data_IF_764030973602
#
_entry.id   IF_764030973602
#
_cell.length_a   1.000
_cell.length_b   1.000
_cell.length_c   1.000
_cell.angle_alpha   90.00
_cell.angle_beta   90.00
_cell.angle_gamma   90.00
#
_symmetry.space_group_name_H-M   'P 1'
#
loop_
_entity.id
_entity.type
_entity.pdbx_description
1 polymer ?
#
# COMPACT_ATOMS: atom_id res chain seq x y z
N UNK A 1 -55.25 -14.64 59.74
CA UNK A 1 -55.06 -13.99 61.27
C UNK A 1 -54.76 -12.71 60.16
N UNK A 2 -55.25 -11.56 60.62
CA UNK A 2 -55.03 -10.44 60.76
C UNK A 2 -54.00 -9.89 60.52
N UNK A 3 -53.69 -8.37 60.00
CA UNK A 3 -54.64 -6.90 59.94
C UNK A 3 -53.43 -6.19 58.86
N UNK A 4 -54.31 -5.10 57.91
CA UNK A 4 -54.20 -4.25 57.77
C UNK A 4 -53.56 -3.64 56.21
N UNK A 5 -53.94 -3.24 55.44
CA UNK A 5 -54.54 -1.41 55.38
C UNK A 5 -53.75 -0.35 55.19
N UNK A 6 -54.49 0.71 53.65
CA UNK A 6 -55.08 1.53 53.09
C UNK A 6 -55.19 1.91 51.96
N UNK A 7 -56.17 2.17 51.42
CA UNK A 7 -55.60 3.47 50.47
C UNK A 7 -54.95 3.43 49.36
N UNK A 8 -54.92 4.55 47.94
CA UNK A 8 -56.12 4.80 47.35
C UNK A 8 -55.24 5.16 46.30
N UNK A 9 -55.68 5.78 45.20
CA UNK A 9 -55.58 7.23 44.12
C UNK A 9 -54.64 6.89 42.98
N UNK A 10 -55.28 6.59 41.77
CA UNK A 10 -54.65 7.29 40.66
C UNK A 10 -54.21 8.48 40.63
N UNK A 11 -53.06 9.30 39.54
CA UNK A 11 -53.86 10.28 38.78
C UNK A 11 -53.00 9.54 37.37
N UNK A 12 -53.60 10.34 36.36
CA UNK A 12 -53.47 10.95 35.05
C UNK A 12 -52.21 10.84 34.48
N UNK A 13 -52.67 10.46 32.73
CA UNK A 13 -51.27 10.79 31.57
C UNK A 13 -51.15 11.92 31.44
N UNK A 14 -50.04 12.10 31.45
CA UNK A 14 -49.26 13.44 31.01
C UNK A 14 -48.05 13.08 29.80
N UNK A 15 -48.76 13.76 28.37
CA UNK A 15 -47.61 13.70 27.39
C UNK A 15 -46.41 14.38 27.81
N UNK A 16 -45.62 13.64 26.86
CA UNK A 16 -44.33 14.36 27.43
C UNK A 16 -43.59 15.71 26.66
N UNK A 17 -43.60 16.58 26.39
CA UNK A 17 -43.27 18.05 25.88
C UNK A 17 -42.86 17.62 24.41
N UNK A 18 -43.00 18.86 23.83
CA UNK A 18 -42.32 18.96 21.99
C UNK A 18 -41.19 19.91 22.75
N UNK A 19 -40.17 19.17 22.32
CA UNK A 19 -38.89 20.39 22.32
C UNK A 19 -38.72 21.15 21.14
N UNK A 20 -38.90 22.44 21.31
CA UNK A 20 -38.95 23.09 20.11
C UNK A 20 -37.25 22.82 19.13
N UNK A 21 -37.82 23.05 17.88
CA UNK A 21 -36.29 23.42 16.70
C UNK A 21 -35.17 23.75 17.27
N UNK A 22 -34.26 22.74 17.23
CA UNK A 22 -32.51 22.61 17.18
C UNK A 22 -32.49 22.34 15.58
N UNK A 23 -32.00 23.23 14.91
CA UNK A 23 -31.89 22.90 13.33
C UNK A 23 -30.56 22.16 13.52
N UNK A 24 -30.90 20.72 13.01
CA UNK A 24 -29.34 20.01 12.80
C UNK A 24 -28.46 20.59 11.89
N UNK A 25 -27.31 20.79 11.83
CA UNK A 25 -26.15 21.50 11.56
C UNK A 25 -26.26 20.11 9.96
N UNK A 26 -26.33 20.58 9.00
CA UNK A 26 -26.40 19.52 7.76
C UNK A 26 -24.80 19.15 7.72
N UNK A 27 -24.70 17.76 7.76
CA UNK A 27 -23.47 17.57 7.53
C UNK A 27 -22.84 17.52 6.09
N UNK A 28 -23.02 17.66 5.64
CA UNK A 28 -22.32 18.58 3.99
C UNK A 28 -21.56 19.84 3.43
N UNK A 29 -20.82 20.33 5.14
CA UNK A 29 -19.80 21.43 4.18
C UNK A 29 -18.39 21.04 4.89
N UNK A 30 -17.64 19.90 5.14
CA UNK A 30 -17.12 20.02 6.04
C UNK A 30 -15.79 19.01 4.78
N UNK A 31 -16.13 18.43 3.68
CA UNK A 31 -15.30 17.72 3.15
C UNK A 31 -15.19 17.72 1.75
N UNK A 32 -15.13 19.59 1.69
CA UNK A 32 -15.15 20.06 -0.15
C UNK A 32 -13.90 19.51 -0.82
N UNK A 33 -13.01 19.37 -0.10
CA UNK A 33 -11.29 19.14 -0.29
C UNK A 33 -11.09 18.07 -1.01
N UNK A 34 -11.45 17.06 -0.74
CA UNK A 34 -11.31 15.28 -0.53
C UNK A 34 -11.96 15.44 -2.00
N UNK A 35 -13.50 15.41 -2.09
CA UNK A 35 -14.24 15.78 -3.53
C UNK A 35 -13.72 15.95 -4.47
N UNK A 36 -13.05 17.24 -4.63
CA UNK A 36 -12.69 17.85 -5.49
C UNK A 36 -11.19 17.10 -6.17
N UNK A 37 -10.43 17.01 -5.07
CA UNK A 37 -9.03 15.90 -5.42
C UNK A 37 -9.49 14.69 -5.90
N UNK A 38 -10.41 14.00 -5.74
CA UNK A 38 -10.90 12.51 -6.04
C UNK A 38 -11.47 12.79 -7.50
N UNK A 39 -11.91 13.77 -8.18
CA UNK A 39 -12.61 14.26 -9.29
C UNK A 39 -11.17 14.41 -10.82
N UNK A 40 -10.41 14.93 -9.90
CA UNK A 40 -9.56 15.44 -10.81
C UNK A 40 -8.38 14.57 -10.69
N UNK A 41 -7.95 13.26 -9.82
CA UNK A 41 -7.83 12.19 -9.84
C UNK A 41 -8.23 11.52 -11.24
N UNK A 42 -9.90 11.41 -10.89
CA UNK A 42 -10.57 10.59 -11.91
C UNK A 42 -10.42 11.71 -13.92
N UNK A 43 -10.46 12.26 -13.47
CA UNK A 43 -10.07 13.32 -15.00
C UNK A 43 -8.58 13.00 -15.59
N UNK A 44 -7.60 13.08 -14.43
CA UNK A 44 -6.08 12.65 -14.66
C UNK A 44 -5.80 10.98 -15.02
N UNK A 45 -6.64 10.09 -14.48
CA UNK A 45 -6.83 8.53 -14.71
C UNK A 45 -7.36 7.95 -16.20
N UNK A 46 -8.59 8.94 -16.34
CA UNK A 46 -8.90 8.50 -17.56
C UNK A 46 -8.25 8.64 -18.74
N UNK A 47 -7.43 9.90 -18.64
CA UNK A 47 -6.67 10.50 -19.81
C UNK A 47 -5.25 9.71 -19.56
N UNK A 48 -4.67 8.83 -18.93
CA UNK A 48 -3.45 8.47 -18.80
C UNK A 48 -4.34 6.75 -19.34
N UNK A 49 -5.16 6.14 -18.89
CA UNK A 49 -5.91 5.18 -19.32
C UNK A 49 -6.16 5.17 -21.01
N UNK A 50 -6.32 5.77 -21.31
CA UNK A 50 -6.42 6.04 -23.10
C UNK A 50 -5.62 5.64 -23.78
N UNK A 51 -4.04 5.53 -23.43
CA UNK A 51 -2.72 5.38 -24.03
C UNK A 51 -2.85 3.70 -23.73
N UNK A 52 -3.50 2.68 -22.82
CA UNK A 52 -2.96 1.26 -23.22
C UNK A 52 -3.91 0.53 -22.95
N UNK A 53 -4.90 0.82 -24.19
CA UNK A 53 -6.10 0.26 -25.06
C UNK A 53 -5.91 -0.12 -26.84
N UNK A 54 -4.59 -0.25 -27.01
CA UNK A 54 -4.68 -1.12 -28.44
C UNK A 54 -4.91 -2.69 -28.94
N UNK A 55 -6.09 -3.05 -28.73
CA UNK A 55 -6.97 -4.21 -28.55
C UNK A 55 -6.62 -4.75 -29.79
N UNK A 56 -5.25 -5.88 -30.49
CA UNK A 56 -5.59 -6.29 -31.46
C UNK A 56 -5.70 -8.02 -31.30
N UNK A 57 -6.85 -7.92 -32.34
CA UNK A 57 -6.90 -9.23 -32.46
C UNK A 57 -5.68 -10.29 -33.77
N UNK A 58 -5.87 -11.47 -33.10
CA UNK A 58 -6.08 -12.31 -34.31
C UNK A 58 -4.93 -12.97 -34.92
N UNK A 59 -4.15 -14.27 -34.82
CA UNK A 59 -3.69 -15.41 -34.83
C UNK A 59 -2.65 -15.85 -35.48
N UNK A 60 -2.09 -16.79 -35.32
CA UNK A 60 -0.82 -17.68 -34.70
C UNK A 60 0.25 -17.78 -35.74
N UNK A 61 1.34 -17.81 -35.17
CA UNK A 61 2.74 -18.43 -36.69
C UNK A 61 3.87 -18.80 -35.35
N UNK A 62 3.82 -20.46 -35.89
CA UNK A 62 5.11 -21.28 -35.90
C UNK A 62 5.94 -20.66 -35.11
N UNK A 63 7.13 -21.91 -34.57
CA UNK A 63 8.12 -22.61 -34.72
C UNK A 63 9.31 -22.05 -35.33
N UNK A 64 10.33 -21.17 -34.92
CA UNK A 64 11.71 -21.77 -35.51
C UNK A 64 13.26 -21.24 -34.67
N UNK A 65 13.87 -21.87 -34.04
CA UNK A 65 14.87 -22.02 -34.43
C UNK A 65 15.80 -21.01 -33.80
N UNK A 66 17.00 -21.22 -33.04
CA UNK A 66 17.98 -20.30 -32.25
C UNK A 66 18.89 -20.64 -33.21
N UNK A 67 19.80 -19.36 -33.39
CA UNK A 67 21.26 -19.14 -33.25
C UNK A 67 21.68 -17.95 -33.52
N UNK A 68 23.18 -18.58 -32.29
CA UNK A 68 24.35 -17.31 -31.89
C UNK A 68 24.77 -16.59 -32.63
N UNK A 69 25.56 -15.34 -32.17
CA UNK A 69 26.80 -14.50 -32.31
C UNK A 69 26.57 -13.66 -31.68
N UNK A 70 28.18 -12.93 -31.46
CA UNK A 70 28.65 -12.84 -30.45
C UNK A 70 29.16 -10.61 -30.44
N UNK A 71 29.17 -10.34 -29.28
CA UNK A 71 29.65 -8.94 -29.25
C UNK A 71 31.07 -8.02 -29.61
N UNK A 72 31.24 -7.33 -30.11
CA UNK A 72 32.76 -6.44 -29.98
C UNK A 72 33.08 -5.24 -28.90
N UNK A 73 33.91 -5.62 -29.06
CA UNK A 73 34.61 -4.44 -28.13
C UNK A 73 35.37 -3.74 -28.55
N UNK A 74 36.42 -2.48 -28.46
CA UNK A 74 36.38 -0.92 -28.86
C UNK A 74 37.94 -0.62 -29.36
N UNK A 75 38.01 0.47 -30.12
CA UNK A 75 39.25 1.16 -30.18
C UNK A 75 38.64 2.60 -31.41
N UNK A 76 39.07 3.78 -30.98
CA UNK A 76 39.90 4.37 -30.68
C UNK A 76 40.26 5.98 -30.63
N UNK A 77 40.92 6.69 -29.94
CA UNK A 77 40.79 8.61 -29.91
C UNK A 77 41.89 8.43 -31.05
N UNK A 78 40.99 9.96 -31.22
CA UNK A 78 42.88 11.49 -31.33
C UNK A 78 42.24 12.33 -32.48
N UNK A 79 42.15 13.61 -31.80
CA UNK A 79 43.35 14.97 -32.31
C UNK A 79 42.15 15.41 -33.48
N UNK A 80 42.43 17.05 -33.77
CA UNK A 80 43.28 17.92 -34.13
C UNK A 80 42.41 18.80 -34.63
N UNK A 81 42.76 20.29 -33.90
CA UNK A 81 42.37 21.67 -34.54
C UNK A 81 43.37 22.11 -35.70
N UNK A 82 43.59 22.76 -36.48
CA UNK A 82 43.98 24.37 -36.12
C UNK A 82 42.81 25.20 -36.40
N UNK A 83 42.84 26.80 -36.45
CA UNK A 83 42.99 27.77 -37.52
C UNK A 83 42.48 29.05 -37.04
N UNK A 84 43.72 30.11 -35.86
CA UNK A 84 43.41 31.41 -36.05
C UNK A 84 43.02 32.41 -37.45
N UNK A 85 42.41 33.82 -36.34
CA UNK A 85 42.96 35.02 -37.46
C UNK A 85 42.16 36.42 -36.41
N UNK A 86 43.28 36.87 -35.76
CA UNK A 86 42.83 38.46 -35.07
C UNK A 86 42.88 39.67 -35.77
N UNK A 87 42.47 40.56 -35.20
CA UNK A 87 42.88 42.19 -35.92
C UNK A 87 42.53 43.02 -34.44
N UNK A 88 43.79 43.65 -34.36
CA UNK A 88 43.84 44.41 -33.27
C UNK A 88 43.89 45.69 -33.33
N UNK A 89 43.75 47.30 -32.07
CA UNK A 89 42.82 48.05 -32.41
C UNK A 89 43.35 49.64 -33.03
N UNK A 90 43.01 50.90 -32.45
CA UNK A 90 43.04 51.70 -32.54
C UNK A 90 42.14 52.90 -32.58
N UNK A 91 42.58 53.97 -32.00
CA UNK A 91 41.77 55.03 -30.76
C UNK A 91 41.29 55.93 -31.01
N UNK A 92 40.41 56.83 -29.73
CA UNK A 92 40.26 58.07 -29.46
C UNK A 92 39.32 58.75 -29.37
N UNK A 93 39.08 59.70 -28.64
CA UNK A 93 38.13 60.83 -27.90
C UNK A 93 37.11 60.87 -27.29
N UNK A 94 36.97 61.42 -26.22
CA UNK A 94 35.67 61.19 -25.31
C UNK A 94 34.44 62.10 -25.42
N UNK A 95 33.54 62.05 -24.76
CA UNK A 95 32.77 63.17 -23.89
C UNK A 95 31.36 61.80 -22.72
N UNK A 96 30.78 63.11 -22.14
CA UNK A 96 30.13 62.36 -20.54
C UNK A 96 28.87 61.76 -20.80
N UNK A 97 28.74 61.15 -19.52
CA UNK A 97 27.49 60.05 -19.23
C UNK A 97 27.31 60.01 -18.21
N UNK A 98 26.31 60.65 -17.15
CA UNK A 98 25.40 60.36 -16.08
C UNK A 98 25.98 58.44 -15.40
N UNK A 99 26.37 58.23 -13.84
CA UNK A 99 25.77 57.12 -13.55
C UNK A 99 24.39 56.60 -13.48
N UNK A 100 24.21 55.55 -14.40
CA UNK A 100 22.28 54.87 -13.94
C UNK A 100 23.00 53.61 -13.21
N UNK A 101 22.77 53.12 -12.00
CA UNK A 101 22.57 51.99 -11.28
C UNK A 101 22.38 51.28 -11.99
N UNK A 102 22.75 50.12 -12.43
CA UNK A 102 22.07 49.02 -13.35
C UNK A 102 21.31 48.26 -12.00
N UNK A 103 19.91 47.53 -11.83
CA UNK A 103 19.02 47.27 -11.19
C UNK A 103 19.78 45.64 -10.88
N UNK A 104 20.78 45.23 -9.99
CA UNK A 104 20.67 43.71 -9.62
C UNK A 104 19.52 43.29 -10.01
N UNK A 105 19.97 42.17 -11.46
CA UNK A 105 18.97 41.18 -11.73
C UNK A 105 19.52 40.24 -10.87
N UNK A 106 18.37 39.97 -9.55
CA UNK A 106 18.43 39.37 -8.46
C UNK A 106 17.81 37.66 -9.65
N UNK A 107 18.89 36.51 -9.78
CA UNK A 107 18.67 35.80 -10.46
C UNK A 107 17.56 34.70 -9.81
N UNK A 108 16.37 34.92 -10.20
CA UNK A 108 15.65 34.12 -9.67
C UNK A 108 16.14 32.52 -9.47
N UNK A 109 16.27 32.55 -8.35
CA UNK A 109 16.75 30.90 -7.72
C UNK A 109 15.47 29.94 -8.32
N UNK A 110 16.54 28.98 -8.76
CA UNK A 110 15.77 27.74 -9.61
C UNK A 110 14.73 27.09 -8.09
N UNK A 111 13.98 27.43 -7.66
CA UNK A 111 13.08 26.75 -6.61
C UNK A 111 13.13 25.36 -7.03
N UNK A 112 13.78 24.51 -7.02
CA UNK A 112 13.53 22.55 -7.48
C UNK A 112 12.11 22.83 -6.95
N UNK A 113 11.80 22.13 -7.93
CA UNK A 113 9.81 21.61 -8.07
C UNK A 113 10.41 20.22 -7.15
N UNK A 114 10.50 20.07 -5.78
CA UNK A 114 11.01 18.97 -5.05
C UNK A 114 9.34 17.94 -5.03
N UNK A 115 9.68 16.76 -5.29
CA UNK A 115 8.66 15.86 -5.48
C UNK A 115 8.07 15.14 -3.87
N UNK A 116 6.89 15.09 -3.74
CA UNK A 116 6.53 14.33 -2.53
C UNK A 116 6.87 13.36 -2.55
N UNK A 117 7.44 11.82 -1.04
CA UNK A 117 8.22 10.84 -0.99
C UNK A 117 6.83 9.96 -0.72
N UNK A 118 6.18 8.69 -1.22
CA UNK A 118 5.22 8.07 -0.93
C UNK A 118 6.14 6.90 -0.23
N UNK A 119 5.01 6.72 0.72
CA UNK A 119 5.56 5.30 1.35
C UNK A 119 4.60 4.57 1.78
N UNK A 120 4.85 3.06 1.41
CA UNK A 120 2.99 2.24 1.59
C UNK A 120 3.94 1.06 2.64
N UNK A 121 3.88 1.67 3.69
CA UNK A 121 4.50 0.68 4.84
C UNK A 121 3.79 -0.75 5.07
N UNK A 122 3.94 -2.04 4.20
CA UNK A 122 2.66 -2.94 4.84
C UNK A 122 3.87 -3.96 5.23
N UNK A 123 2.60 -5.00 6.06
CA UNK A 123 4.05 -6.11 6.71
C UNK A 123 4.53 -6.47 6.45
N UNK A 124 4.85 -6.69 5.21
CA UNK A 124 5.88 -7.47 4.61
C UNK A 124 6.95 -6.86 3.84
N UNK A 125 6.45 -5.62 2.82
CA UNK A 125 7.45 -4.81 2.25
C UNK A 125 6.92 -3.26 2.52
N UNK A 126 7.76 -2.32 2.65
CA UNK A 126 7.58 -0.74 2.80
C UNK A 126 8.08 -0.66 1.30
N UNK A 127 6.79 -0.27 0.18
CA UNK A 127 7.29 0.17 -1.12
C UNK A 127 7.69 2.15 -0.89
N UNK A 128 8.89 2.51 -1.48
CA UNK A 128 8.73 3.91 -1.35
C UNK A 128 9.41 4.37 -2.67
N UNK A 129 9.08 5.06 -3.17
CA UNK A 129 9.22 6.24 -4.14
C UNK A 129 8.79 7.78 -4.34
N UNK A 130 8.83 8.06 -5.50
CA UNK A 130 8.60 9.67 -5.50
C UNK A 130 7.14 9.83 -6.02
N UNK A 131 5.52 10.79 -5.90
CA UNK A 131 5.07 11.00 -6.30
C UNK A 131 5.11 11.09 -8.20
N UNK A 132 3.92 10.71 -8.50
CA UNK A 132 3.94 10.81 -10.23
C UNK A 132 4.93 9.69 -10.79
N UNK A 133 5.68 8.96 -10.21
CA UNK A 133 5.79 8.03 -10.95
C UNK A 133 5.33 6.54 -10.67
N UNK A 134 5.44 5.74 -11.55
CA UNK A 134 4.03 4.88 -12.28
C UNK A 134 4.38 3.56 -11.23
N UNK A 135 5.62 3.25 -10.79
CA UNK A 135 5.84 2.33 -9.77
C UNK A 135 6.43 2.29 -8.63
N UNK A 136 6.35 2.05 -7.50
CA UNK A 136 7.29 2.23 -6.42
C UNK A 136 9.03 2.33 -7.00
N UNK A 137 9.86 2.92 -6.85
CA UNK A 137 11.34 2.61 -7.00
C UNK A 137 11.92 2.10 -5.90
N UNK A 138 11.46 1.32 -4.82
CA UNK A 138 12.45 0.26 -3.88
C UNK A 138 11.56 -0.24 -3.19
N UNK A 139 11.47 -2.00 -2.76
CA UNK A 139 10.52 -2.64 -2.03
C UNK A 139 11.65 -3.16 -0.82
N UNK A 140 11.45 -2.47 0.07
CA UNK A 140 12.47 -2.66 1.48
C UNK A 140 11.33 -3.55 2.28
N UNK A 141 12.28 -4.71 2.58
CA UNK A 141 11.99 -5.91 3.38
C UNK A 141 11.06 -5.13 4.77
N UNK A 142 10.14 -5.73 4.87
CA UNK A 142 9.71 -4.54 6.58
C UNK A 142 9.63 -5.21 7.99
N UNK A 143 11.28 -6.29 7.56
CA UNK A 143 11.31 -6.99 8.83
C UNK A 143 12.58 -6.38 9.04
N UNK A 144 12.87 -6.30 10.20
CA UNK A 144 14.24 -5.68 10.89
C UNK A 144 15.30 -6.90 11.89
N UNK A 145 16.58 -7.06 11.28
CA UNK A 145 17.72 -8.16 12.08
C UNK A 145 18.04 -7.32 12.91
N UNK A 146 18.16 -8.14 14.27
CA UNK A 146 18.85 -7.42 15.68
C UNK A 146 19.58 -8.57 16.02
N UNK A 147 21.23 -8.26 16.23
CA UNK A 147 22.28 -9.21 16.45
C UNK A 147 21.69 -9.88 17.82
N UNK A 148 21.87 -11.18 17.30
CA UNK A 148 21.57 -12.25 18.81
C UNK A 148 22.57 -11.72 20.05
N UNK A 149 22.15 -11.77 21.28
CA UNK A 149 22.95 -10.93 22.59
C UNK A 149 24.43 -11.86 22.83
N UNK A 150 24.70 -13.69 22.15
CA UNK A 150 25.82 -14.09 22.42
C UNK A 150 26.87 -13.77 21.46
N UNK A 151 26.45 -12.59 20.00
CA UNK A 151 27.35 -12.19 19.41
C UNK A 151 27.57 -10.64 19.65
N UNK A 152 27.38 -10.08 20.66
CA UNK A 152 27.93 -9.12 21.46
C UNK A 152 28.43 -8.88 22.73
N UNK A 153 28.68 -9.69 22.86
CA UNK A 153 30.36 -9.90 23.65
C UNK A 153 31.47 -9.37 23.35
N UNK A 154 31.53 -9.47 21.75
CA UNK A 154 33.11 -9.28 21.20
C UNK A 154 33.18 -8.02 20.91
N UNK A 155 33.03 -6.91 21.81
CA UNK A 155 33.54 -5.48 21.19
C UNK A 155 33.32 -4.68 20.26
N UNK A 156 32.33 -5.54 19.59
CA UNK A 156 32.28 -4.85 18.13
C UNK A 156 30.97 -3.55 18.40
N UNK A 157 31.70 -2.84 17.36
CA UNK A 157 31.12 -1.41 16.96
C UNK A 157 30.08 -1.84 15.66
N UNK A 158 29.95 -2.71 15.62
CA UNK A 158 28.35 -3.51 14.72
C UNK A 158 27.25 -2.67 15.00
N UNK A 159 26.74 -2.29 13.96
CA UNK A 159 25.24 -1.31 13.57
C UNK A 159 24.18 -2.28 14.62
N UNK A 160 23.26 -1.60 15.07
CA UNK A 160 22.60 -2.52 16.36
C UNK A 160 21.74 -3.30 15.56
N UNK A 161 20.87 -2.63 14.33
CA UNK A 161 19.64 -3.37 13.75
C UNK A 161 19.96 -3.11 12.27
N UNK A 162 19.60 -4.35 11.14
CA UNK A 162 19.91 -4.36 9.87
C UNK A 162 18.75 -4.20 9.06
N UNK A 163 18.31 -3.65 8.18
CA UNK A 163 17.02 -3.54 6.99
C UNK A 163 17.43 -3.58 5.80
N UNK A 164 16.45 -4.64 5.01
CA UNK A 164 16.44 -4.36 3.61
C UNK A 164 17.76 -5.59 3.08
N UNK A 165 18.26 -4.76 2.25
CA UNK A 165 19.44 -5.80 1.79
C UNK A 165 20.69 -6.14 2.46
N UNK A 166 20.80 -5.33 3.78
CA UNK A 166 21.52 -5.38 5.10
C UNK A 166 21.56 -6.72 5.77
N UNK A 167 20.25 -7.36 5.69
CA UNK A 167 19.69 -8.83 6.42
C UNK A 167 21.11 -10.05 5.95
N UNK A 168 20.83 -9.64 4.53
CA UNK A 168 21.65 -10.95 3.78
C UNK A 168 23.08 -10.69 3.57
N UNK A 169 23.76 -9.41 4.11
CA UNK A 169 24.97 -9.19 4.11
C UNK A 169 25.76 -9.70 5.72
N UNK A 170 25.05 -10.03 6.38
CA UNK A 170 25.85 -9.85 7.64
C UNK A 170 26.36 -11.57 7.87
N UNK A 171 27.07 -11.81 8.35
CA UNK A 171 27.70 -13.01 8.97
C UNK A 171 27.30 -13.86 9.93
N UNK A 172 26.55 -12.76 10.76
CA UNK A 172 26.32 -13.19 12.54
C UNK A 172 24.63 -13.62 12.02
N UNK A 173 24.40 -14.70 13.29
CA UNK A 173 23.02 -14.77 13.20
C UNK A 173 21.92 -13.48 13.66
N UNK A 174 20.91 -13.22 12.66
CA UNK A 174 20.59 -12.47 13.00
C UNK A 174 18.87 -12.67 14.18
N UNK A 175 18.57 -11.85 15.09
CA UNK A 175 16.93 -12.45 15.45
C UNK A 175 15.78 -11.28 14.37
N UNK A 176 15.00 -12.13 13.55
CA UNK A 176 14.43 -11.44 12.41
C UNK A 176 13.23 -11.27 13.46
N UNK A 177 12.87 -9.59 13.59
CA UNK A 177 11.49 -8.79 13.56
C UNK A 177 10.71 -8.25 13.17
N UNK A 178 9.31 -8.45 13.27
CA UNK A 178 8.02 -7.69 12.42
C UNK A 178 7.84 -7.24 13.08
N UNK A 179 7.55 -5.50 12.60
CA UNK A 179 6.92 -4.02 13.10
C UNK A 179 5.40 -4.20 13.34
N UNK A 180 5.60 -5.02 12.23
CA UNK A 180 3.46 -5.38 12.36
C UNK A 180 2.85 -6.15 12.70
N UNK A 181 2.04 -6.22 13.20
CA UNK A 181 1.12 -7.58 13.37
C UNK A 181 0.02 -7.28 13.02
N UNK A 182 -1.10 -7.45 12.07
CA UNK A 182 -2.19 -7.56 11.49
C UNK A 182 -2.61 -5.74 11.19
N UNK A 183 -1.12 -5.24 10.68
CA UNK A 183 -1.31 -3.74 9.87
C UNK A 183 -1.53 -2.57 10.91
N UNK A 184 -1.20 -3.13 12.71
CA UNK A 184 -1.16 -2.38 13.71
C UNK A 184 0.63 -2.38 14.27
N UNK A 185 1.36 -1.08 13.92
CA UNK A 185 2.62 -1.18 14.82
C UNK A 185 2.75 -1.91 16.43
N UNK A 186 3.45 -2.58 16.31
CA UNK A 186 3.70 -3.10 17.58
C UNK A 186 5.37 -2.87 18.40
N UNK A 187 6.49 -2.41 17.02
CA UNK A 187 7.83 -1.66 17.31
C UNK A 187 8.23 -0.63 16.60
N UNK A 188 7.62 0.45 17.39
CA UNK A 188 8.03 1.64 16.66
C UNK A 188 9.61 2.03 16.63
N UNK A 189 10.53 1.83 17.08
CA UNK A 189 12.17 1.56 16.88
C UNK A 189 12.15 1.14 15.52
N UNK A 190 11.81 -0.05 15.58
CA UNK A 190 11.75 -0.83 14.27
C UNK A 190 11.25 0.02 13.01
N UNK A 191 10.21 0.28 13.67
CA UNK A 191 9.28 1.42 12.27
C UNK A 191 10.31 2.41 11.71
N UNK A 192 11.03 3.08 13.16
CA UNK A 192 11.79 4.22 12.36
C UNK A 192 13.35 3.92 11.81
N UNK A 193 13.78 2.54 12.48
CA UNK A 193 14.80 2.15 11.68
C UNK A 193 14.45 1.45 10.55
N UNK A 194 13.43 1.09 9.77
CA UNK A 194 13.36 0.66 8.10
C UNK A 194 12.70 2.59 7.22
N UNK A 195 12.16 3.26 8.28
CA UNK A 195 12.75 4.84 7.70
C UNK A 195 13.53 5.72 7.62
N UNK A 196 14.53 5.65 8.17
CA UNK A 196 15.49 5.61 8.46
C UNK A 196 16.50 5.39 7.21
N UNK A 197 16.34 3.81 7.37
CA UNK A 197 17.01 2.88 5.67
C UNK A 197 15.88 3.51 4.49
N UNK A 198 15.02 3.57 4.05
CA UNK A 198 14.49 4.52 3.07
C UNK A 198 14.96 5.75 2.99
N UNK A 199 15.01 6.33 3.92
CA UNK A 199 15.68 7.78 3.06
C UNK A 199 17.00 7.64 3.08
N UNK A 200 18.19 7.05 3.83
CA UNK A 200 19.40 7.64 3.95
C UNK A 200 20.48 6.47 3.10
N UNK A 201 19.30 5.06 2.70
CA UNK A 201 19.79 4.26 2.41
C UNK A 201 19.39 3.70 0.80
N UNK A 202 18.12 3.71 0.31
CA UNK A 202 17.30 3.78 -0.13
C UNK A 202 16.98 4.74 -1.27
N UNK A 203 16.40 5.67 -0.84
CA UNK A 203 16.46 6.81 -1.80
C UNK A 203 17.58 7.70 -1.68
N UNK A 204 18.58 7.68 -0.87
CA UNK A 204 19.03 8.65 -0.73
C UNK A 204 19.22 10.01 -0.67
N UNK A 205 18.08 10.25 0.22
CA UNK A 205 17.66 12.32 -0.15
C UNK A 205 17.46 12.46 1.43
N UNK A 206 17.76 13.72 1.98
CA UNK A 206 17.47 14.31 3.07
C UNK A 206 15.50 14.34 3.55
N UNK A 207 15.10 13.67 4.29
CA UNK A 207 13.62 13.95 5.33
C UNK A 207 13.16 15.46 4.88
N UNK A 208 13.99 16.01 5.61
CA UNK A 208 13.51 17.32 5.83
C UNK A 208 13.61 18.53 4.23
N UNK A 209 13.79 17.75 3.49
CA UNK A 209 13.63 18.38 1.84
C UNK A 209 12.36 17.96 1.24
N UNK A 210 11.33 16.94 1.89
CA UNK A 210 9.98 16.17 1.02
C UNK A 210 9.18 15.77 2.24
N UNK A 211 8.15 16.35 1.21
CA UNK A 211 6.77 16.36 2.17
C UNK A 211 6.65 14.50 2.07
N UNK A 212 6.07 14.02 2.63
CA UNK A 212 5.74 12.39 2.92
C UNK A 212 4.31 12.16 2.88
N UNK A 213 3.85 11.28 1.86
CA UNK A 213 2.41 10.67 1.93
C UNK A 213 2.89 9.02 2.42
N UNK A 214 2.04 9.03 3.40
CA UNK A 214 2.43 7.75 4.08
C UNK A 214 0.85 6.58 3.86
N UNK A 215 1.19 5.46 3.53
CA UNK A 215 -0.67 4.66 3.85
C UNK A 215 -0.47 4.11 5.07
N UNK A 216 -1.63 3.93 6.00
CA UNK A 216 -2.20 3.62 7.18
C UNK A 216 -3.24 2.49 6.62
N UNK A 217 -3.14 1.27 7.40
CA UNK A 217 -4.61 0.31 7.34
C UNK A 217 -5.79 0.81 8.06
N UNK A 218 -7.14 0.41 7.43
CA UNK A 218 -8.43 0.78 7.39
C UNK A 218 -8.32 0.22 8.86
N UNK A 219 -9.46 0.71 10.00
CA UNK A 219 -9.64 0.60 11.43
C UNK A 219 -8.36 0.43 12.18
N UNK A 220 -7.43 1.41 11.46
CA UNK A 220 -6.03 1.14 12.76
C UNK A 220 -6.48 1.94 13.82
N UNK A 221 -5.72 1.38 15.37
CA UNK A 221 -6.01 2.52 16.30
C UNK A 221 -5.58 4.25 16.09
N UNK A 222 -6.51 5.12 16.49
CA UNK A 222 -5.93 6.54 16.16
C UNK A 222 -4.68 7.06 16.51
N UNK A 223 -4.20 6.53 17.80
CA UNK A 223 -3.24 6.81 18.44
C UNK A 223 -1.54 6.47 17.22
N UNK A 224 -1.67 5.22 16.16
CA UNK A 224 -1.15 4.96 15.34
C UNK A 224 -0.43 5.99 14.39
N UNK A 225 -1.85 7.09 13.79
CA UNK A 225 -1.74 7.89 13.49
C UNK A 225 -0.32 9.03 13.83
N UNK A 226 -1.17 9.57 14.68
CA UNK A 226 -0.17 10.54 15.59
C UNK A 226 1.12 10.36 16.01
N UNK A 227 1.30 8.84 16.35
CA UNK A 227 2.94 8.34 16.29
C UNK A 227 4.08 8.53 14.74
N UNK A 228 3.05 8.21 14.03
CA UNK A 228 3.52 8.27 12.66
C UNK A 228 3.89 9.38 12.56
N UNK A 229 3.14 10.52 12.83
CA UNK A 229 3.33 12.17 12.79
C UNK A 229 4.24 12.86 13.66
N UNK A 230 4.52 11.71 14.63
CA UNK A 230 5.28 12.33 16.25
C UNK A 230 7.36 11.99 15.29
N UNK A 231 7.16 10.78 14.91
CA UNK A 231 8.07 10.28 13.98
C UNK A 231 8.78 11.23 12.78
N UNK A 232 8.14 11.04 12.20
CA UNK A 232 8.18 11.97 10.80
C UNK A 232 8.69 13.50 11.09
N UNK A 233 7.84 14.00 11.99
CA UNK A 233 8.07 15.06 11.98
C UNK A 233 9.01 16.25 12.73
N UNK A 234 9.10 14.76 14.41
CA UNK A 234 10.50 15.26 15.39
C UNK A 234 11.42 14.60 15.30
N UNK A 235 11.60 13.66 14.78
CA UNK A 235 12.55 13.03 14.78
C UNK A 235 13.36 12.71 12.94
N UNK A 236 12.63 12.58 12.22
CA UNK A 236 13.03 13.00 11.19
C UNK A 236 13.30 14.36 10.29
N UNK A 237 12.14 15.10 10.90
CA UNK A 237 12.28 16.65 10.38
C UNK A 237 11.09 16.40 9.29
N UNK A 238 10.78 16.01 8.28
CA UNK A 238 9.78 16.13 7.49
C UNK A 238 9.54 17.52 7.55
N UNK A 239 8.82 17.89 6.39
CA UNK A 239 8.05 19.32 5.77
C UNK A 239 6.67 19.19 6.13
N UNK A 240 6.08 18.51 5.91
CA UNK A 240 4.75 17.69 5.65
C UNK A 240 4.72 16.83 5.59
N UNK A 241 3.29 16.22 5.93
CA UNK A 241 3.29 15.05 6.02
C UNK A 241 1.69 15.04 6.18
N UNK A 242 0.97 13.62 5.11
CA UNK A 242 -0.27 13.33 4.87
C UNK A 242 -0.45 12.18 5.11
N UNK A 243 -1.60 11.23 5.85
CA UNK A 243 -1.25 10.27 6.22
C UNK A 243 -2.60 8.97 5.35
N UNK A 244 -3.22 8.65 4.34
CA UNK A 244 -4.38 8.32 3.58
C UNK A 244 -3.98 6.47 3.84
N UNK A 245 -5.60 6.48 4.06
CA UNK A 245 -5.93 5.13 3.93
C UNK A 245 -5.95 3.73 2.86
N UNK A 246 -4.97 3.28 2.79
CA UNK A 246 -4.77 2.35 2.23
C UNK A 246 -6.02 1.84 1.35
N UNK A 247 -6.62 1.27 1.82
CA UNK A 247 -8.17 1.33 0.60
C UNK A 247 -8.43 2.35 -0.25
N UNK A 248 -8.54 3.65 0.26
CA UNK A 248 -8.92 5.14 -0.57
C UNK A 248 -7.86 4.98 -1.79
N UNK A 249 -6.46 4.80 -1.22
CA UNK A 249 -5.24 4.60 -2.25
C UNK A 249 -5.79 3.99 -3.25
N UNK A 250 -6.04 2.43 -2.79
CA UNK A 250 -6.02 1.58 -4.03
C UNK A 250 -6.72 1.49 -4.97
N UNK A 251 -8.34 2.32 -4.46
CA UNK A 251 -9.47 2.34 -5.75
C UNK A 251 -8.70 3.93 -6.46
N UNK A 252 -8.05 4.78 -5.89
CA UNK A 252 -7.78 5.89 -6.97
C UNK A 252 -6.30 5.23 -8.05
N UNK A 253 -6.22 4.34 -7.45
CA UNK A 253 -5.10 3.16 -8.45
C UNK A 253 -6.02 2.65 -9.36
N UNK A 254 -7.06 2.52 -9.68
CA UNK A 254 -8.41 2.10 -10.64
C UNK A 254 -9.15 2.78 -11.46
N UNK A 255 -9.00 4.48 -11.00
CA UNK A 255 -9.63 5.64 -12.00
C UNK A 255 -10.83 5.21 -11.27
N UNK A 256 -11.09 5.36 -9.96
CA UNK A 256 -12.43 4.77 -9.47
C UNK A 256 -12.35 5.80 -7.90
N UNK A 257 -14.17 6.51 -7.57
CA UNK A 257 -14.04 7.42 -6.87
C UNK A 257 -15.11 6.48 -5.74
N UNK A 258 -15.71 5.39 -6.14
CA UNK A 258 -16.47 4.41 -5.29
C UNK A 258 -16.63 3.08 -5.72
N UNK A 259 -16.72 2.37 -5.06
CA UNK A 259 -16.18 0.64 -5.46
C UNK A 259 -16.16 -0.08 -3.58
N UNK A 260 -16.19 -1.39 -3.94
CA UNK A 260 -15.75 -2.10 -2.58
C UNK A 260 -14.23 -2.74 -2.95
N UNK A 261 -13.57 -1.97 -2.03
CA UNK A 261 -11.98 -2.72 -2.48
C UNK A 261 -11.49 -3.38 -0.96
N UNK A 262 -11.37 -4.93 -1.85
CA UNK A 262 -10.69 -5.84 -1.19
C UNK A 262 -9.54 -5.99 -1.30
N UNK A 263 -8.67 -5.77 0.06
CA UNK A 263 -7.51 -6.09 -0.20
C UNK A 263 -7.36 -7.14 0.91
N UNK A 264 -6.35 -7.67 0.01
CA UNK A 264 -5.34 -8.77 1.11
C UNK A 264 -3.84 -8.98 0.90
N UNK A 265 -3.20 -8.15 2.12
CA UNK A 265 -1.79 -8.31 2.00
C UNK A 265 -0.58 -9.48 2.97
N UNK A 266 -0.07 -8.83 3.11
CA UNK A 266 1.04 -10.41 3.83
C UNK A 266 0.16 -10.29 5.82
N UNK A 267 -0.08 -9.36 6.34
CA UNK A 267 -0.55 -9.56 7.88
C UNK A 267 -2.42 -9.56 7.44
N UNK A 268 -2.99 -9.07 7.12
CA UNK A 268 -4.13 -8.63 7.44
C UNK A 268 -5.09 -8.65 6.07
N UNK A 269 -6.36 -9.08 5.91
CA UNK A 269 -7.25 -8.52 4.88
C UNK A 269 -8.65 -7.63 5.45
N UNK A 270 -9.00 -6.78 4.56
CA UNK A 270 -10.04 -5.99 4.42
C UNK A 270 -10.97 -6.31 3.12
N UNK A 271 -12.41 -5.62 3.73
CA UNK A 271 -13.20 -5.59 2.51
C UNK A 271 -13.93 -4.00 2.89
N UNK A 272 -13.43 -2.94 1.93
CA UNK A 272 -13.56 -1.86 2.83
C UNK A 272 -14.97 -1.00 1.30
N UNK A 273 -15.97 -0.49 2.21
CA UNK A 273 -16.60 0.22 0.96
C UNK A 273 -16.32 1.56 1.19
N UNK A 274 -16.27 2.50 -0.26
CA UNK A 274 -16.02 3.38 -0.33
C UNK A 274 -17.07 4.29 -1.58
N UNK A 275 -17.24 5.58 -1.16
CA UNK A 275 -18.33 5.92 -2.17
C UNK A 275 -17.79 7.53 -1.90
N UNK A 276 -17.79 7.99 -3.39
CA UNK A 276 -17.17 9.63 -3.35
C UNK A 276 -16.03 9.69 -2.76
N UNK A 277 -14.84 9.04 -3.11
CA UNK A 277 -13.99 9.55 -2.22
C UNK A 277 -14.16 8.94 -0.75
N UNK A 278 -15.13 8.91 0.18
CA UNK A 278 -14.80 8.12 1.82
C UNK A 278 -15.05 7.40 1.93
N UNK A 279 -14.35 6.40 2.87
CA UNK A 279 -14.23 5.53 3.60
C UNK A 279 -15.67 5.38 4.69
N UNK A 280 -16.64 4.50 4.16
CA UNK A 280 -18.31 4.49 4.71
C UNK A 280 -17.86 4.17 6.14
N UNK A 281 -18.21 4.84 7.41
CA UNK A 281 -17.97 4.46 8.70
C UNK A 281 -18.96 3.20 8.96
N UNK A 282 -18.41 1.95 9.96
CA UNK A 282 -18.98 1.14 10.58
C UNK A 282 -19.48 -0.12 9.06
N UNK A 283 -19.42 0.00 8.03
CA UNK A 283 -19.34 -0.92 7.40
C UNK A 283 -18.19 -1.70 6.79
N UNK A 284 -16.63 -1.44 7.12
CA UNK A 284 -15.66 -2.31 6.50
C UNK A 284 -15.96 -3.54 7.47
N UNK A 285 -15.37 -4.56 6.67
CA UNK A 285 -15.16 -5.67 7.20
C UNK A 285 -13.05 -6.15 7.43
N UNK A 286 -13.19 -6.58 8.09
CA UNK A 286 -11.59 -7.29 8.48
C UNK A 286 -11.26 -8.96 9.07
N UNK A 287 -10.27 -9.37 8.42
CA UNK A 287 -9.79 -10.68 8.79
C UNK A 287 -8.32 -10.70 9.31
N UNK A 288 -8.36 -10.97 10.29
CA UNK A 288 -6.97 -11.65 10.88
C UNK A 288 -5.89 -12.64 10.05
N UNK A 289 -6.22 -12.64 9.16
CA UNK A 289 -5.48 -13.45 8.19
C UNK A 289 -5.15 -12.89 6.88
N UNK A 290 -3.75 -13.67 6.14
CA UNK A 290 -3.53 -12.90 4.59
C UNK A 290 -2.32 -14.03 4.51
N UNK A 291 -1.49 -13.42 3.85
CA UNK A 291 -0.12 -13.95 3.07
C UNK A 291 0.34 -14.27 3.90
N UNK A 292 0.89 -13.77 5.33
CA UNK A 292 1.72 -14.92 6.21
C UNK A 292 1.23 -16.04 6.60
N UNK A 293 0.29 -16.13 6.95
CA UNK A 293 -0.14 -16.96 7.38
C UNK A 293 -0.79 -18.50 6.43
N UNK A 294 -1.30 -17.87 5.58
CA UNK A 294 -0.91 -18.61 4.13
C UNK A 294 0.22 -19.18 4.15
N UNK A 295 1.48 -18.28 4.45
CA UNK A 295 2.97 -19.10 4.40
C UNK A 295 3.41 -20.33 5.48
N UNK A 296 2.43 -20.14 6.11
CA UNK A 296 2.81 -21.16 7.52
C UNK A 296 2.20 -22.11 7.20
N UNK A 297 0.94 -22.20 7.00
CA UNK A 297 -0.39 -22.64 6.45
C UNK A 297 0.38 -24.01 5.34
N UNK A 298 0.92 -23.29 3.94
CA UNK A 298 1.66 -24.44 3.74
C UNK A 298 3.25 -25.03 3.75
N UNK A 299 3.45 -24.10 4.93
CA UNK A 299 5.09 -25.24 5.49
C UNK A 299 4.14 -26.05 6.57
N UNK A 300 3.34 -26.18 7.05
CA UNK A 300 2.61 -27.33 7.60
C UNK A 300 2.63 -28.57 6.48
N UNK A 301 1.28 -27.60 5.68
CA UNK A 301 1.13 -28.89 4.02
C UNK A 301 2.28 -29.43 3.55
N UNK A 302 3.30 -28.87 3.86
CA UNK A 302 4.80 -29.56 3.18
C UNK A 302 5.18 -30.40 4.19
N UNK A 303 5.37 -29.80 5.41
CA UNK A 303 6.01 -30.81 6.39
C UNK A 303 4.79 -32.03 6.37
N UNK A 304 3.64 -32.59 6.21
CA UNK A 304 2.55 -33.08 6.21
C UNK A 304 2.89 -34.15 4.91
N UNK A 305 3.67 -33.96 4.07
CA UNK A 305 4.09 -34.43 2.62
C UNK A 305 5.20 -34.53 2.88
N UNK A 306 5.86 -34.62 3.97
CA UNK A 306 6.95 -35.52 4.41
C UNK A 306 8.49 -34.79 4.27
N UNK A 307 8.13 -33.47 4.06
CA UNK A 307 9.37 -32.28 4.20
C UNK A 307 9.62 -32.17 5.15
N UNK A 308 10.78 -31.15 5.53
CA UNK A 308 11.32 -30.64 6.98
C UNK A 308 11.53 -29.44 7.28
N UNK A 309 10.29 -28.13 6.71
CA UNK A 309 10.79 -27.20 6.93
C UNK A 309 10.86 -26.31 8.28
N UNK A 310 11.34 -25.85 8.77
CA UNK A 310 11.49 -25.11 10.21
C UNK A 310 10.65 -23.80 9.74
N UNK A 311 10.99 -22.71 10.95
CA UNK A 311 10.27 -21.49 10.68
C UNK A 311 11.14 -20.37 10.03
N UNK A 312 12.41 -21.24 10.20
CA UNK A 312 14.02 -20.22 9.27
C UNK A 312 13.90 -20.35 7.83
N UNK A 313 13.00 -21.30 7.38
CA UNK A 313 12.92 -21.62 6.47
C UNK A 313 11.58 -20.52 5.15
N UNK A 314 11.11 -20.28 6.14
CA UNK A 314 9.43 -19.21 6.09
C UNK A 314 9.71 -18.40 4.77
N UNK A 315 11.19 -17.93 4.45
CA UNK A 315 11.08 -17.24 3.47
C UNK A 315 11.46 -17.92 1.71
N UNK A 316 12.17 -19.09 2.20
CA UNK A 316 11.80 -20.44 0.94
C UNK A 316 10.28 -20.18 0.96
N UNK A 317 9.42 -20.90 1.84
CA UNK A 317 7.96 -21.01 1.30
C UNK A 317 7.24 -20.33 0.68
N UNK A 318 7.64 -19.23 1.45
CA UNK A 318 7.10 -17.89 0.73
C UNK A 318 7.45 -17.57 -1.16
N UNK A 319 8.89 -18.08 -1.17
CA UNK A 319 8.77 -17.97 -2.58
C UNK A 319 8.50 -19.06 -3.12
N UNK A 320 8.20 -20.48 -2.49
CA UNK A 320 7.48 -21.58 -3.30
C UNK A 320 5.69 -21.26 -3.35
N UNK A 321 4.99 -20.12 -2.74
CA UNK A 321 3.85 -19.77 -2.30
C UNK A 321 3.62 -18.98 -3.64
N UNK A 322 4.44 -17.98 -3.93
CA UNK A 322 4.65 -17.18 -5.11
C UNK A 322 4.90 -17.60 -6.57
N UNK A 323 5.49 -19.00 -6.43
CA UNK A 323 5.82 -19.30 -8.00
C UNK A 323 5.08 -20.33 -8.11
N UNK A 324 4.68 -21.37 -6.93
CA UNK A 324 3.71 -22.40 -7.26
C UNK A 324 2.47 -22.58 -7.04
N UNK A 325 2.07 -21.73 -6.16
CA UNK A 325 0.46 -21.96 -5.73
C UNK A 325 -0.45 -20.87 -6.37
N UNK A 326 -1.59 -21.54 -6.81
CA UNK A 326 -3.16 -20.94 -7.62
C UNK A 326 -4.21 -21.63 -6.50
N UNK A 327 -5.19 -20.55 -6.86
CA UNK A 327 -5.97 -20.45 -5.97
C UNK A 327 -7.42 -21.38 -7.47
N UNK A 328 -7.20 -22.53 -7.38
CA UNK A 328 -7.68 -23.67 -8.17
C UNK A 328 -9.51 -23.19 -8.04
N UNK A 329 -10.03 -22.91 -9.17
CA UNK A 329 -11.46 -23.27 -9.47
C UNK A 329 -12.21 -23.84 -8.96
N UNK A 330 -12.36 -25.22 -8.94
CA UNK A 330 -12.34 -26.32 -8.70
C UNK A 330 -11.92 -27.43 -7.54
N UNK A 331 -12.05 -26.69 -6.10
CA UNK A 331 -10.75 -27.89 -5.65
C UNK A 331 -11.01 -29.48 -5.99
N UNK A 332 -10.36 -30.20 -6.10
CA UNK A 332 -10.09 -31.72 -6.37
C UNK A 332 -9.80 -32.09 -7.30
N UNK A 333 -10.35 -31.25 -8.76
CA UNK A 333 -9.88 -31.79 -10.26
C UNK A 333 -8.34 -31.51 -10.35
N UNK A 334 -7.16 -30.92 -9.44
CA UNK A 334 -6.03 -30.44 -9.86
C UNK A 334 -5.30 -31.68 -9.20
N UNK A 335 -5.47 -32.64 -8.35
CA UNK A 335 -4.71 -33.60 -7.44
C UNK A 335 -3.65 -34.52 -8.19
N UNK A 336 -3.40 -34.15 -9.42
CA UNK A 336 -2.48 -35.21 -10.34
C UNK A 336 -1.06 -33.91 -10.60
N UNK A 337 -1.49 -32.27 -10.44
CA UNK A 337 -0.01 -31.83 -10.97
C UNK A 337 1.03 -31.40 -9.86
N UNK A 338 1.52 -31.64 -10.17
CA UNK A 338 2.92 -31.70 -9.77
C UNK A 338 3.89 -30.47 -10.10
N UNK A 339 4.82 -30.16 -9.32
CA UNK A 339 5.57 -28.61 -10.23
C UNK A 339 6.76 -29.24 -9.82
N UNK A 340 7.99 -28.96 -9.95
CA UNK A 340 9.23 -29.22 -9.68
C UNK A 340 9.67 -27.36 -9.25
N UNK A 341 10.38 -27.46 -8.25
CA UNK A 341 10.66 -26.40 -7.45
C UNK A 341 12.42 -26.47 -7.04
N UNK A 342 13.30 -25.97 -7.12
CA UNK A 342 14.30 -25.77 -6.97
C UNK A 342 14.87 -25.07 -5.42
N UNK A 343 15.16 -26.14 -4.62
CA UNK A 343 15.69 -25.16 -3.54
C UNK A 343 16.75 -24.50 -3.20
N UNK A 344 17.41 -23.71 -2.51
CA UNK A 344 18.45 -22.87 -3.03
C UNK A 344 20.02 -23.81 -3.11
N UNK A 345 19.74 -24.88 -2.27
CA UNK A 345 20.72 -26.02 -1.83
C UNK A 345 20.84 -27.17 -3.81
N UNK A 346 19.84 -26.38 -3.96
CA UNK A 346 20.04 -26.72 -5.54
C UNK A 346 19.07 -28.55 -5.78
N UNK A 347 18.65 -28.96 -4.68
CA UNK A 347 17.83 -29.64 -4.49
C UNK A 347 16.17 -29.22 -5.03
N UNK A 348 15.68 -30.89 -5.86
CA UNK A 348 14.59 -30.72 -6.57
C UNK A 348 13.19 -30.70 -5.77
N UNK A 349 12.11 -29.84 -5.48
CA UNK A 349 11.18 -30.18 -4.36
C UNK A 349 9.70 -30.39 -5.54
N UNK A 350 9.13 -31.49 -4.90
CA UNK A 350 8.05 -31.80 -5.86
C UNK A 350 6.74 -31.44 -5.23
N UNK A 351 6.31 -29.87 -5.79
CA UNK A 351 5.11 -29.29 -4.99
C UNK A 351 3.72 -30.11 -5.74
N UNK A 352 3.13 -31.16 -4.76
CA UNK A 352 1.72 -31.27 -5.57
C UNK A 352 0.35 -30.95 -5.01
N UNK A 353 -0.53 -31.43 -4.18
CA UNK A 353 -1.57 -30.55 -3.98
C UNK A 353 -1.65 -29.63 -2.80
N UNK A 354 -0.30 -29.35 -2.48
CA UNK A 354 -0.44 -28.49 -1.11
C UNK A 354 -0.46 -27.22 -2.18
N UNK A 355 -0.11 -26.42 -3.15
CA UNK A 355 -0.45 -25.67 -4.16
C UNK A 355 -1.54 -24.85 -4.57
N UNK A 356 -2.48 -26.19 -4.48
CA UNK A 356 -3.83 -25.33 -4.38
C UNK A 356 -4.56 -25.56 -3.01
N UNK A 357 -4.57 -26.90 -1.92
CA UNK A 357 -4.40 -26.38 -0.78
C UNK A 357 -4.32 -25.45 0.11
N UNK A 358 -3.09 -24.74 0.10
CA UNK A 358 -2.80 -23.88 0.31
C UNK A 358 -3.46 -22.11 0.17
N UNK A 359 -4.29 -22.22 -1.17
CA UNK A 359 -4.88 -20.97 -1.42
C UNK A 359 -6.07 -21.63 -1.16
N UNK A 360 -6.77 -22.60 -0.59
CA UNK A 360 -8.31 -22.90 0.21
C UNK A 360 -8.15 -21.90 1.71
N UNK A 361 -7.48 -21.77 2.23
CA UNK A 361 -7.69 -20.87 3.31
C UNK A 361 -8.52 -19.53 3.18
N UNK A 362 -8.06 -19.05 1.77
CA UNK A 362 -8.75 -17.27 1.64
C UNK A 362 -9.87 -17.63 1.52
N UNK A 363 -10.12 -18.73 1.00
CA UNK A 363 -11.76 -19.17 0.91
C UNK A 363 -12.81 -20.20 2.30
N UNK A 364 -12.05 -20.08 2.70
CA UNK A 364 -12.07 -21.29 3.86
C UNK A 364 -11.27 -21.60 5.01
N UNK A 365 -11.08 -20.50 5.60
CA UNK A 365 -10.05 -20.51 6.99
C UNK A 365 -10.00 -21.43 8.15
N UNK A 366 -11.23 -22.44 8.04
CA UNK A 366 -11.20 -23.86 8.98
C UNK A 366 -10.14 -24.55 8.51
N UNK A 367 -9.68 -24.36 7.22
CA UNK A 367 -9.20 -25.70 7.01
C UNK A 367 -7.41 -25.37 7.34
N UNK A 368 -7.05 -24.23 7.62
CA UNK A 368 -5.87 -23.79 8.79
C UNK A 368 -6.38 -23.25 10.16
N UNK A 369 -7.35 -23.60 10.65
CA UNK A 369 -7.30 -23.44 12.22
C UNK A 369 -8.50 -22.10 12.40
N UNK A 370 -8.69 -21.67 11.55
CA UNK A 370 -9.01 -19.78 11.65
C UNK A 370 -10.54 -20.29 11.66
N UNK A 371 -11.13 -19.80 12.51
CA UNK A 371 -13.02 -19.38 12.75
C UNK A 371 -13.35 -17.78 11.97
N UNK A 372 -12.30 -16.85 11.46
CA UNK A 372 -12.95 -16.17 10.53
C UNK A 372 -13.45 -16.49 9.24
N UNK A 373 -14.13 -15.65 8.70
CA UNK A 373 -14.95 -15.37 7.02
C UNK A 373 -14.09 -15.28 6.63
N UNK A 374 -13.97 -16.36 5.25
CA UNK A 374 -13.31 -16.70 3.71
C UNK A 374 -13.43 -15.08 3.04
N UNK A 375 -12.57 -15.12 2.46
CA UNK A 375 -12.76 -13.61 1.91
C UNK A 375 -13.69 -13.36 0.89
N UNK A 376 -14.65 -14.26 0.35
CA UNK A 376 -15.90 -13.91 -0.74
C UNK A 376 -16.88 -13.92 0.43
N UNK A 377 -17.03 -14.54 1.53
CA UNK A 377 -18.12 -14.30 2.40
C UNK A 377 -17.90 -13.01 3.25
N UNK A 378 -16.75 -12.40 3.68
CA UNK A 378 -16.40 -11.15 4.36
C UNK A 378 -16.88 -9.91 3.17
N UNK A 379 -16.64 -10.09 2.13
CA UNK A 379 -16.72 -9.35 1.07
C UNK A 379 -18.86 -8.97 0.99
N UNK A 380 -18.86 -10.61 1.00
CA UNK A 380 -20.33 -10.37 0.92
C UNK A 380 -20.96 -9.76 1.93
N UNK A 381 -20.37 -10.19 2.88
CA UNK A 381 -21.49 -9.84 4.40
C UNK A 381 -21.18 -7.90 4.46
N UNK A 382 -19.77 -7.31 3.44
CA UNK A 382 -19.89 -6.06 3.41
C UNK A 382 -21.02 -5.26 2.52
N UNK A 383 -21.07 -6.04 1.44
CA UNK A 383 -22.17 -5.72 0.35
C UNK A 383 -23.60 -5.94 1.15
N UNK A 384 -24.27 -6.56 1.70
CA UNK A 384 -25.23 -6.50 2.21
C UNK A 384 -25.15 -5.40 3.39
N UNK A 385 -24.39 -5.01 4.28
CA UNK A 385 -24.55 -3.75 5.11
C UNK A 385 -24.33 -2.93 4.19
N UNK A 386 -23.71 -2.55 2.89
CA UNK A 386 -24.36 -1.49 2.17
C UNK A 386 -25.40 -1.49 1.79
N UNK A 387 -26.05 -2.84 1.17
CA UNK A 387 -27.58 -2.94 0.52
C UNK A 387 -28.79 -1.91 1.63
N UNK A 388 -28.13 -2.77 2.94
CA UNK A 388 -28.96 -1.93 3.95
C UNK A 388 -28.81 -0.15 3.99
N UNK A 389 -27.89 0.35 3.39
CA UNK A 389 -27.64 1.40 2.83
C UNK A 389 -27.98 2.27 2.04
N UNK A 390 -28.10 1.06 1.20
CA UNK A 390 -28.25 2.07 0.10
C UNK A 390 -27.48 2.12 -1.15
N UNK A 391 -26.21 1.50 -0.75
CA UNK A 391 -25.52 1.81 -1.92
C UNK A 391 -24.96 0.52 -2.46
N UNK A 392 -25.53 -0.69 -1.78
CA UNK A 392 -25.31 -2.27 -2.40
C UNK A 392 -24.56 -2.71 -3.54
N UNK A 393 -25.86 -1.85 -4.82
CA UNK A 393 -25.79 -2.20 -5.92
C UNK A 393 -24.27 -1.28 -6.68
N UNK A 394 -23.84 -0.38 -6.49
CA UNK A 394 -22.91 0.20 -6.57
C UNK A 394 -21.82 -0.06 -6.26
N UNK A 395 -22.00 -0.48 -5.36
CA UNK A 395 -20.53 -1.53 -4.21
C UNK A 395 -20.12 -2.95 -5.14
N UNK A 396 -20.86 -3.83 -5.12
CA UNK A 396 -21.29 -4.99 -6.16
C UNK A 396 -20.85 -4.82 -7.87
N UNK A 397 -21.52 -3.78 -8.31
CA UNK A 397 -20.77 -3.10 -9.73
C UNK A 397 -19.51 -2.74 -9.89
N UNK A 398 -18.80 -2.54 -8.63
CA UNK A 398 -17.47 -2.07 -8.48
C UNK A 398 -16.45 -2.82 -7.34
N UNK A 399 -16.61 -3.47 -7.65
CA UNK A 399 -15.18 -5.04 -6.59
C UNK A 399 -13.76 -4.87 -7.17
N UNK A 400 -13.07 -4.39 -6.15
CA UNK A 400 -11.59 -3.94 -6.45
C UNK A 400 -10.57 -5.06 -5.95
N UNK A 401 -9.65 -5.84 -6.44
CA UNK A 401 -8.88 -6.58 -5.75
C UNK A 401 -7.91 -6.09 -6.22
N UNK A 402 -7.25 -5.69 -4.37
CA UNK A 402 -6.03 -5.36 -3.97
C UNK A 402 -5.08 -6.00 -3.07
N UNK A 403 -3.99 -5.60 -3.48
CA UNK A 403 -2.67 -6.71 -2.24
C UNK A 403 -2.35 -8.13 -2.79
N UNK A 404 -1.34 -8.61 -2.77
CA UNK A 404 -0.08 -9.47 -3.15
C UNK A 404 -1.05 -10.67 -3.08
N UNK A 405 -2.03 -11.30 -1.68
CA UNK A 405 -2.51 -12.38 -2.12
C UNK A 405 -3.46 -12.59 -3.14
N UNK A 406 -4.52 -11.46 -3.40
CA UNK A 406 -4.69 -12.04 -4.95
C UNK A 406 -4.50 -11.38 -5.96
N UNK A 407 -3.22 -11.80 -5.84
CA UNK A 407 -2.10 -12.31 -7.31
C UNK A 407 -1.77 -13.78 -7.39
N UNK A 408 -2.28 -14.49 -6.58
CA UNK A 408 -2.24 -16.07 -7.22
C UNK A 408 -3.47 -16.30 -8.17
N UNK A 409 -3.01 -16.80 -8.85
CA UNK A 409 -3.37 -18.00 -10.13
C UNK A 409 -4.75 -17.99 -10.05
N UNK A 410 -5.65 -18.04 -10.74
CA UNK A 410 -7.04 -17.75 -10.59
C UNK A 410 -8.15 -17.05 -9.76
N UNK A 411 -7.28 -16.47 -8.77
CA UNK A 411 -7.95 -16.00 -7.38
C UNK A 411 -8.81 -15.02 -8.04
N UNK A 412 -8.56 -14.46 -9.08
CA UNK A 412 -10.12 -13.40 -9.92
C UNK A 412 -11.31 -14.22 -9.84
N UNK A 413 -11.29 -14.89 -10.75
CA UNK A 413 -12.31 -15.78 -11.49
C UNK A 413 -13.00 -16.52 -10.57
N UNK A 414 -12.23 -17.28 -9.27
CA UNK A 414 -12.61 -18.27 -8.26
C UNK A 414 -13.34 -16.94 -7.75
N UNK A 415 -12.86 -16.21 -6.83
CA UNK A 415 -13.09 -14.49 -6.09
C UNK A 415 -14.76 -14.29 -6.92
N UNK A 416 -14.92 -13.84 -8.01
CA UNK A 416 -15.92 -13.54 -8.98
C UNK A 416 -16.98 -14.71 -8.39
N UNK A 417 -16.86 -16.13 -8.79
CA UNK A 417 -17.48 -17.36 -8.92
C UNK A 417 -18.52 -17.15 -7.48
N UNK A 418 -17.28 -17.31 -6.49
CA UNK A 418 -18.03 -17.50 -4.40
C UNK A 418 -18.63 -16.27 -4.24
N UNK A 419 -18.13 -15.19 -4.53
CA UNK A 419 -19.44 -13.78 -4.17
C UNK A 419 -20.48 -13.84 -4.88
N UNK A 420 -20.48 -14.40 -6.38
CA UNK A 420 -21.83 -14.56 -6.97
C UNK A 420 -22.73 -15.28 -6.71
N UNK A 421 -22.57 -16.57 -5.93
CA UNK A 421 -23.22 -17.45 -5.42
C UNK A 421 -23.89 -16.69 -3.90
N UNK A 422 -23.26 -15.49 -3.34
CA UNK A 422 -23.28 -14.93 -2.29
C UNK A 422 -24.46 -14.06 -2.47
N UNK A 423 -24.01 -13.06 -3.57
CA UNK A 423 -24.60 -12.19 -4.00
C UNK A 423 -25.96 -12.59 -5.02
N UNK A 424 -26.96 -13.58 -4.73
CA UNK A 424 -28.02 -13.60 -5.88
C UNK A 424 -28.63 -12.34 -6.64
N UNK A 425 -28.52 -11.66 -7.23
CA UNK A 425 -29.66 -10.23 -7.86
C UNK A 425 -28.70 -9.65 -9.56
N UNK A 426 -27.68 -10.46 -9.67
CA UNK A 426 -26.69 -9.71 -11.25
C UNK A 426 -26.12 -8.41 -10.32
N UNK A 427 -25.07 -8.19 -11.81
CA UNK A 427 -24.95 -6.47 -11.35
C UNK A 427 -23.30 -6.69 -10.70
N UNK A 428 -23.06 -8.20 -10.37
CA UNK A 428 -21.61 -8.37 -9.13
C UNK A 428 -20.49 -8.18 -11.05
N UNK A 429 -19.46 -7.60 -10.40
CA UNK A 429 -18.45 -7.13 -11.37
C UNK A 429 -17.19 -6.96 -10.51
N UNK A 430 -16.26 -7.60 -10.31
CA UNK A 430 -14.74 -7.85 -10.12
C UNK A 430 -13.65 -7.41 -11.11
N UNK A 431 -12.98 -6.57 -10.65
CA UNK A 431 -11.77 -5.67 -11.47
C UNK A 431 -10.20 -6.53 -10.42
N UNK A 432 -9.60 -7.00 -11.69
CA UNK A 432 -8.53 -7.21 -11.34
C UNK A 432 -7.19 -6.28 -12.04
N UNK A 433 -6.62 -5.46 -11.71
CA UNK A 433 -5.38 -4.75 -12.21
C UNK A 433 -4.65 -5.92 -12.40
N UNK A 434 -3.21 -6.28 -13.43
CA UNK A 434 -1.90 -6.58 -13.33
C UNK A 434 -1.26 -6.00 -12.42
N UNK A 435 -1.28 -4.90 -11.99
CA UNK A 435 -0.34 -4.20 -10.82
C UNK A 435 -0.97 -4.03 -9.72
N UNK A 436 -1.71 -5.00 -9.13
CA UNK A 436 -2.62 -4.81 -8.60
C UNK A 436 -1.91 -4.74 -6.50
N UNK A 437 -0.98 -5.55 -6.68
CA UNK A 437 0.28 -5.82 -5.50
C UNK A 437 0.70 -4.57 -4.88
N UNK A 438 0.97 -3.34 -5.89
CA UNK A 438 1.30 -2.25 -5.37
C UNK A 438 -0.06 -1.09 -5.92
N UNK A 439 -1.20 -1.72 -5.72
CA UNK A 439 -2.17 -0.45 -5.62
C UNK A 439 -2.49 0.81 -5.00
N UNK A 440 -2.03 0.23 -3.44
CA UNK A 440 -1.71 1.23 -2.63
C UNK A 440 -0.73 2.28 -3.05
N UNK A 441 0.39 1.59 -3.05
CA UNK A 441 1.38 2.63 -3.37
C UNK A 441 1.14 3.91 -4.93
N UNK A 442 0.71 3.06 -5.99
CA UNK A 442 0.42 3.81 -7.21
C UNK A 442 -0.82 4.85 -6.53
N UNK A 443 -1.96 4.72 -5.65
CA UNK A 443 -2.74 5.88 -5.59
C UNK A 443 -2.17 6.67 -5.13
N UNK A 444 -1.06 6.36 -3.67
CA UNK A 444 -0.68 7.69 -3.32
C UNK A 444 -0.09 8.32 -4.37
N UNK A 445 1.05 7.74 -5.24
CA UNK A 445 2.04 8.26 -6.31
C UNK A 445 0.86 9.23 -6.67
N UNK A 446 -0.56 9.19 -7.52
CA UNK A 446 -1.18 9.65 -8.45
C UNK A 446 -1.95 10.78 -7.32
N UNK A 447 -2.27 10.56 -5.98
CA UNK A 447 -3.12 11.67 -5.58
C UNK A 447 -1.88 12.43 -5.09
N UNK A 448 -0.58 12.48 -4.19
CA UNK A 448 0.45 13.14 -3.89
C UNK A 448 1.12 14.23 -5.28
N UNK A 449 0.48 13.29 -6.41
CA UNK A 449 1.02 14.29 -7.52
C UNK A 449 -0.12 15.27 -8.13
N UNK A 450 -1.16 15.59 -7.55
CA UNK A 450 -1.95 16.48 -7.47
C UNK A 450 -1.75 17.92 -7.43
N UNK A 451 -2.43 18.91 -7.92
CA UNK A 451 -2.15 20.77 -7.19
C UNK A 451 -3.47 20.71 -6.13
N UNK A 452 -4.62 19.96 -6.62
CA UNK A 452 -5.40 20.25 -5.69
C UNK A 452 -5.22 19.30 -3.75
N UNK A 453 -4.15 18.69 -4.09
CA UNK A 453 -4.19 18.02 -3.00
C UNK A 453 -3.07 18.92 -1.71
N UNK A 454 -2.50 19.76 -2.41
CA UNK A 454 -1.13 20.58 -1.86
C UNK A 454 -2.06 21.26 -0.70
N UNK A 455 -3.58 21.11 -0.52
CA UNK A 455 -4.32 21.80 0.82
C UNK A 455 -4.41 20.92 1.41
N UNK A 456 -3.87 19.53 1.68
CA UNK A 456 -4.37 18.61 2.82
C UNK A 456 -3.02 17.64 3.19
N UNK A 457 -2.08 18.41 3.05
CA UNK A 457 -0.79 18.33 4.07
C UNK A 457 -1.39 18.99 5.16
N UNK A 458 -0.29 18.16 6.15
CA UNK A 458 -0.37 18.70 7.32
C UNK A 458 1.45 19.39 7.64
N UNK A 459 1.57 20.44 7.79
CA UNK A 459 3.40 21.03 7.82
C UNK A 459 3.38 20.75 9.35
N UNK A 460 4.80 21.25 9.65
CA UNK A 460 5.49 20.51 10.70
C UNK A 460 5.11 21.56 11.76
N UNK A 461 4.70 22.88 11.34
CA UNK A 461 3.97 24.18 12.22
C UNK A 461 2.90 23.61 13.03
N UNK A 462 1.63 22.75 11.79
CA UNK A 462 0.89 23.06 12.13
C UNK A 462 0.59 21.47 13.07
N UNK A 463 1.60 21.17 13.24
CA UNK A 463 1.68 19.63 14.03
C UNK A 463 2.16 20.26 15.46
N UNK A 464 3.01 21.01 15.31
CA UNK A 464 3.53 21.47 16.78
C UNK A 464 2.95 22.35 17.22
N UNK A 465 1.50 23.14 16.31
CA UNK A 465 0.78 23.95 17.19
C UNK A 465 -0.60 23.13 17.36
N UNK A 466 -1.08 22.15 16.96
CA UNK A 466 -2.25 21.77 17.39
C UNK A 466 -2.44 20.24 17.75
N UNK A 467 -0.90 19.80 17.64
CA UNK A 467 -0.68 17.85 17.56
C UNK A 467 -1.74 17.19 16.94
N UNK A 468 -1.92 15.94 17.89
CA UNK A 468 -2.64 15.05 16.82
C UNK A 468 -4.02 15.73 15.99
N UNK A 469 -4.84 16.36 16.40
CA UNK A 469 -5.73 17.11 16.44
C UNK A 469 -5.52 17.78 14.53
N UNK A 470 -4.56 17.97 14.22
CA UNK A 470 -4.04 18.80 13.02
C UNK A 470 -3.96 17.10 11.98
N UNK A 471 -3.58 16.15 12.64
CA UNK A 471 -3.78 15.07 11.57
C UNK A 471 -5.11 14.08 11.36
N UNK A 472 -6.22 14.06 12.59
CA UNK A 472 -7.24 13.83 12.44
C UNK A 472 -8.56 14.60 11.66
N UNK A 473 -7.85 16.09 11.99
CA UNK A 473 -8.35 17.19 10.72
C UNK A 473 -8.59 16.78 9.49
N UNK A 474 -6.96 16.20 9.19
CA UNK A 474 -7.17 16.58 7.31
C UNK A 474 -6.79 14.78 6.66
N UNK A 475 -6.42 13.80 7.97
CA UNK A 475 -6.08 12.65 7.28
C UNK A 475 -7.20 11.19 7.89
#
# INVERSE_FOLDING_TARGET
>A
MAVGGAGGIRPAQARPPRAAGMDRPSVTSQWGGGCQAALEAQRLISAHGALGCACEKGEPRRQMAVRSSPSPAPLGAARGDPGEAGALPGPDAGLRGARAAAPLKAKARKVRRIKALVIDLGSQYCKCGYAGEPRPTYFVSSTVGRPCAAAAQAGDTRKETYVGHELLRTGAPLKLTNPLQHGVVVDWDCVQSIWEYVFRTAMKIRPEEHAVLLSDPPLGPAGQREKYAELLFEALGVPALHVAPQPLLSIYSYGRTSGLVLESGHGVSHAVPISEGNVLPGLPGRADYAGGDLTRYLLRLLNESGHAFTDDHLHIVEHIKKQCCSAAPAPGRELGLRVDYELPDGRRLAVGPERFQCAEMLFRPSVAGSSQPGLPALAAACLQRCRDAGLGAEMAANVLLCGGCTMLGGFPARFQSELGLLWPGGGLAVAAAPERKTSVWTGGSILASLQAFQQLWVSREEFAERGGAAIHSKC
#
